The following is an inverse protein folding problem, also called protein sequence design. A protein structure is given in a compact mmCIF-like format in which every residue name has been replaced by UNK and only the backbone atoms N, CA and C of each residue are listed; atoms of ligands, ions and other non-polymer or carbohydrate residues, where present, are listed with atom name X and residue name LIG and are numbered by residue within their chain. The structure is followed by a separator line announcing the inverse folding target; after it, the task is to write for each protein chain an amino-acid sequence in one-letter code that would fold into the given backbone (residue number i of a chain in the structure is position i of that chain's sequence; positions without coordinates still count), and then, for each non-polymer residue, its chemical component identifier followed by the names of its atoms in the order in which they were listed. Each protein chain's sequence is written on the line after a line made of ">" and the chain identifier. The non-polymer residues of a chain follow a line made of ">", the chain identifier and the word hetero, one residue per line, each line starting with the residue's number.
data_IF_723126202107
#
_entry.id   IF_723126202107
#
_cell.length_a   1.000
_cell.length_b   1.000
_cell.length_c   1.000
_cell.angle_alpha   90.00
_cell.angle_beta   90.00
_cell.angle_gamma   90.00
#
_symmetry.space_group_name_H-M   'P 1'
#
loop_
_entity.id
_entity.type
_entity.pdbx_description
1 polymer ?
#
# COMPACT_ATOMS: atom_id res chain seq x y z
N UNK A 1 22.12 51.72 -44.49
CA UNK A 1 22.97 51.69 -46.13
C UNK A 1 22.00 49.66 -46.48
N UNK A 2 20.72 49.54 -46.98
CA UNK A 2 20.20 49.17 -47.47
C UNK A 2 21.36 47.30 -48.11
N UNK A 3 21.14 46.27 -47.66
CA UNK A 3 20.35 45.98 -49.16
C UNK A 3 19.05 44.73 -48.73
N UNK A 4 17.42 44.81 -49.25
CA UNK A 4 16.83 43.73 -49.06
C UNK A 4 17.22 43.28 -50.49
N UNK A 5 16.25 42.15 -50.53
CA UNK A 5 15.57 41.02 -51.65
C UNK A 5 16.61 40.54 -52.06
N UNK A 6 15.62 38.75 -51.94
CA UNK A 6 14.91 38.01 -52.83
C UNK A 6 15.79 37.15 -53.07
N UNK A 7 15.05 35.70 -52.46
CA UNK A 7 14.10 34.49 -54.41
C UNK A 7 13.70 33.83 -53.77
N UNK A 8 12.76 33.98 -53.94
CA UNK A 8 11.60 33.05 -53.93
C UNK A 8 11.71 32.18 -55.51
N UNK A 9 11.19 30.52 -54.87
CA UNK A 9 10.43 30.13 -56.03
C UNK A 9 11.20 28.63 -56.53
N UNK A 10 10.22 27.75 -56.04
CA UNK A 10 10.58 26.50 -56.69
C UNK A 10 9.36 25.82 -55.96
N UNK A 11 8.47 25.82 -56.07
CA UNK A 11 7.32 24.68 -57.03
C UNK A 11 7.33 23.49 -56.19
N UNK A 12 6.19 22.89 -55.19
CA UNK A 12 4.79 22.39 -55.71
C UNK A 12 4.61 20.86 -56.57
N UNK A 13 3.94 19.97 -56.07
CA UNK A 13 2.90 19.02 -56.31
C UNK A 13 3.72 18.01 -55.79
N UNK A 14 2.90 17.59 -54.49
CA UNK A 14 2.27 16.35 -54.78
C UNK A 14 1.11 16.28 -53.73
N UNK A 15 -0.35 16.99 -54.21
CA UNK A 15 -1.49 16.56 -53.85
C UNK A 15 -2.14 15.29 -54.29
N UNK A 16 -2.18 14.51 -52.95
CA UNK A 16 -4.18 13.93 -53.47
C UNK A 16 -3.94 12.89 -52.84
N UNK A 17 -5.19 12.31 -52.05
CA UNK A 17 -5.65 11.17 -51.14
C UNK A 17 -5.11 11.21 -49.93
N UNK A 18 -6.13 11.51 -49.31
CA UNK A 18 -7.40 10.55 -48.69
C UNK A 18 -7.98 11.84 -47.40
N UNK A 19 -9.22 12.12 -47.86
CA UNK A 19 -10.19 13.08 -47.11
C UNK A 19 -11.22 11.23 -47.12
N UNK A 20 -11.12 11.09 -45.96
CA UNK A 20 -12.65 10.15 -45.70
C UNK A 20 -12.25 9.28 -44.63
N UNK A 21 -12.58 9.67 -43.15
CA UNK A 21 -14.11 9.18 -42.57
C UNK A 21 -13.95 10.21 -41.28
N UNK A 22 -14.60 11.42 -41.44
CA UNK A 22 -15.44 11.61 -40.09
C UNK A 22 -16.66 10.98 -40.20
N UNK A 23 -16.94 9.67 -38.74
CA UNK A 23 -18.42 9.95 -38.35
C UNK A 23 -17.39 8.68 -36.81
N UNK A 24 -18.17 8.96 -35.52
CA UNK A 24 -17.77 8.24 -34.55
C UNK A 24 -18.29 9.30 -33.28
N UNK A 25 -19.15 9.32 -33.16
CA UNK A 25 -18.94 10.25 -31.67
C UNK A 25 -18.96 9.68 -30.74
N UNK A 26 -18.15 10.18 -29.79
CA UNK A 26 -18.77 9.77 -27.95
C UNK A 26 -17.77 8.99 -27.29
N UNK A 27 -16.99 9.36 -26.40
CA UNK A 27 -15.70 8.84 -25.02
C UNK A 27 -14.69 9.27 -25.37
N UNK A 28 -13.93 9.98 -24.22
CA UNK A 28 -13.03 10.73 -24.22
C UNK A 28 -12.01 9.78 -23.72
N UNK A 29 -11.57 8.44 -23.89
CA UNK A 29 -10.69 7.36 -23.89
C UNK A 29 -9.60 8.00 -24.21
N UNK A 30 -8.62 7.81 -23.82
CA UNK A 30 -7.32 8.24 -24.74
C UNK A 30 -6.91 6.75 -25.75
N UNK A 31 -6.84 7.12 -26.83
CA UNK A 31 -6.59 6.23 -27.81
C UNK A 31 -5.09 5.10 -27.34
N UNK A 32 -5.43 3.83 -27.36
CA UNK A 32 -4.19 3.18 -26.72
C UNK A 32 -3.28 2.76 -28.17
N UNK A 33 -2.00 2.73 -27.07
CA UNK A 33 -0.45 2.50 -27.99
C UNK A 33 -0.50 1.53 -28.72
N UNK A 34 -0.62 1.42 -30.59
CA UNK A 34 -0.04 0.07 -31.24
C UNK A 34 1.34 -0.22 -30.91
N UNK A 35 1.41 -1.85 -30.51
CA UNK A 35 2.75 -2.13 -30.15
C UNK A 35 3.32 -1.61 -29.52
N UNK A 36 2.90 -1.54 -28.25
CA UNK A 36 4.24 -1.17 -27.32
C UNK A 36 5.12 -2.11 -26.93
N UNK A 37 6.37 -1.37 -26.47
CA UNK A 37 7.07 -2.41 -26.15
C UNK A 37 8.10 -2.37 -25.00
N UNK A 38 7.14 -1.36 -24.13
CA UNK A 38 7.26 -1.71 -22.21
C UNK A 38 6.17 -0.93 -22.07
N UNK A 39 6.33 -1.59 -20.58
CA UNK A 39 5.24 -0.81 -19.56
C UNK A 39 6.26 -0.56 -18.47
N UNK A 40 5.02 0.62 -17.91
CA UNK A 40 6.21 1.18 -16.29
C UNK A 40 5.48 1.00 -15.12
N UNK A 41 6.04 0.30 -14.33
CA UNK A 41 5.50 -0.31 -13.13
C UNK A 41 5.82 0.28 -11.98
N UNK A 42 5.65 1.35 -10.85
CA UNK A 42 5.62 1.71 -10.01
C UNK A 42 5.49 0.99 -8.82
N UNK A 43 6.12 0.84 -7.99
CA UNK A 43 6.05 0.46 -6.49
C UNK A 43 6.92 0.38 -5.33
N UNK A 44 6.73 0.41 -4.07
CA UNK A 44 7.03 0.57 -3.26
C UNK A 44 8.21 -0.43 -2.12
N UNK A 45 7.72 -1.37 -2.64
CA UNK A 45 8.41 -2.85 -2.04
C UNK A 45 9.97 -3.28 -2.14
N UNK A 46 10.63 -3.50 -0.98
CA UNK A 46 11.42 -3.74 -0.96
C UNK A 46 11.83 -4.83 -1.73
N UNK A 47 13.01 -5.17 -2.36
CA UNK A 47 13.38 -6.21 -3.24
C UNK A 47 13.71 -7.59 -2.89
N UNK A 48 13.61 -7.49 -1.54
CA UNK A 48 14.26 -8.80 -0.52
C UNK A 48 12.47 -9.08 -0.13
N UNK A 49 12.01 -8.13 0.27
CA UNK A 49 10.17 -8.38 0.75
C UNK A 49 9.54 -8.88 -0.14
N UNK A 50 8.66 -10.26 0.65
CA UNK A 50 7.72 -10.85 0.30
C UNK A 50 7.07 -10.72 -1.12
N UNK A 51 6.58 -8.87 -1.07
CA UNK A 51 5.38 -8.45 -1.93
C UNK A 51 6.92 -8.47 -3.36
N UNK A 52 7.77 -7.63 -2.78
CA UNK A 52 8.95 -7.26 -3.97
C UNK A 52 9.14 -8.55 -4.88
N UNK A 53 9.46 -10.16 -4.08
CA UNK A 53 9.91 -10.74 -4.99
C UNK A 53 8.63 -11.48 -6.14
N UNK A 54 7.88 -11.45 -4.93
CA UNK A 54 6.20 -11.66 -6.11
C UNK A 54 5.86 -10.71 -7.53
N UNK A 55 6.25 -9.59 -6.71
CA UNK A 55 6.34 -8.72 -8.23
C UNK A 55 6.97 -9.07 -9.20
N UNK A 56 8.21 -9.47 -8.76
CA UNK A 56 9.76 -9.85 -9.76
C UNK A 56 9.06 -10.72 -10.44
N UNK A 57 8.27 -11.93 -9.80
CA UNK A 57 8.13 -13.37 -10.62
C UNK A 57 6.51 -13.26 -11.30
N UNK A 58 6.20 -11.50 -11.03
CA UNK A 58 5.00 -11.37 -12.15
C UNK A 58 5.31 -10.93 -13.56
N UNK A 59 6.42 -9.93 -13.42
CA UNK A 59 7.08 -9.42 -14.42
C UNK A 59 7.86 -10.52 -15.01
N UNK A 60 8.53 -11.61 -14.82
CA UNK A 60 9.06 -12.43 -15.68
C UNK A 60 7.83 -13.22 -16.38
N UNK A 61 6.93 -13.76 -15.91
CA UNK A 61 5.52 -14.68 -16.23
C UNK A 61 5.49 -13.21 -17.80
N UNK A 62 4.95 -12.02 -17.17
CA UNK A 62 4.56 -11.27 -18.41
C UNK A 62 5.19 -11.03 -19.52
N UNK A 63 6.71 -10.79 -19.36
CA UNK A 63 7.43 -10.71 -20.35
C UNK A 63 8.04 -11.77 -20.88
N UNK A 64 7.56 -13.01 -20.27
CA UNK A 64 7.41 -14.06 -21.38
C UNK A 64 5.95 -14.51 -21.95
N UNK A 65 5.20 -13.95 -21.46
CA UNK A 65 3.83 -14.01 -22.10
C UNK A 65 3.95 -13.03 -23.65
N UNK A 66 4.07 -12.07 -23.37
CA UNK A 66 3.46 -10.79 -24.07
C UNK A 66 4.98 -10.76 -24.91
N UNK A 67 5.87 -10.97 -24.43
CA UNK A 67 7.25 -9.90 -25.45
C UNK A 67 7.72 -8.32 -25.24
N UNK A 68 6.82 -8.07 -24.15
CA UNK A 68 6.65 -6.34 -23.82
C UNK A 68 7.98 -6.53 -22.26
N UNK A 69 8.49 -5.73 -22.46
CA UNK A 69 9.10 -5.22 -21.10
C UNK A 69 8.16 -4.70 -19.94
N UNK A 70 8.55 -5.11 -18.91
CA UNK A 70 8.31 -4.22 -17.79
C UNK A 70 9.62 -3.44 -17.23
N UNK A 71 9.43 -1.75 -17.16
CA UNK A 71 10.15 -1.14 -16.56
C UNK A 71 9.49 -0.76 -15.03
N UNK A 72 10.45 -1.55 -14.41
CA UNK A 72 9.90 -1.75 -13.01
C UNK A 72 10.20 -1.36 -11.92
N UNK A 73 10.24 -0.10 -11.47
CA UNK A 73 11.04 0.89 -10.75
C UNK A 73 10.14 1.02 -9.20
N UNK A 74 11.26 0.87 -8.08
CA UNK A 74 10.97 1.06 -6.62
C UNK A 74 11.06 2.68 -6.52
N UNK A 75 10.01 2.67 -6.00
CA UNK A 75 9.52 4.30 -5.63
C UNK A 75 9.61 4.48 -4.19
N UNK A 76 9.71 5.41 -3.58
CA UNK A 76 9.18 5.81 -2.03
C UNK A 76 7.90 6.17 -1.77
N UNK A 77 7.11 5.11 -0.70
CA UNK A 77 6.07 4.97 -0.54
C UNK A 77 5.47 6.51 -0.25
N UNK A 78 5.90 7.33 0.83
CA UNK A 78 6.10 8.83 1.21
C UNK A 78 5.89 9.28 -0.47
N UNK A 79 6.78 9.26 -1.31
CA UNK A 79 6.85 10.56 -2.61
C UNK A 79 5.85 10.03 -3.45
N UNK A 80 5.30 9.05 -3.75
CA UNK A 80 4.14 8.65 -4.44
C UNK A 80 2.88 9.05 -3.44
N UNK A 81 2.85 8.74 -1.97
CA UNK A 81 1.13 8.93 -1.46
C UNK A 81 1.40 11.13 -1.44
N UNK A 82 2.04 11.51 -1.70
CA UNK A 82 2.10 12.41 -1.14
C UNK A 82 1.88 13.55 -2.64
N UNK A 83 2.78 13.30 -3.44
CA UNK A 83 2.73 13.47 -5.22
C UNK A 83 1.86 12.87 -5.73
N UNK A 84 0.87 12.17 -5.45
CA UNK A 84 0.35 11.12 -6.59
C UNK A 84 -0.19 11.90 -7.88
N UNK A 85 -1.46 12.82 -7.19
CA UNK A 85 -2.31 13.81 -8.18
C UNK A 85 -1.14 14.76 -9.20
N UNK A 86 -0.41 15.18 -8.85
CA UNK A 86 0.73 16.14 -9.87
C UNK A 86 1.65 14.60 -10.54
N UNK A 87 2.04 13.69 -10.23
CA UNK A 87 2.42 12.48 -11.06
C UNK A 87 1.15 12.17 -11.72
N UNK A 88 0.08 11.45 -11.65
CA UNK A 88 -0.99 11.04 -12.81
C UNK A 88 -1.30 12.09 -13.81
N UNK A 89 -0.94 13.43 -13.03
CA UNK A 89 -1.26 14.69 -14.26
C UNK A 89 0.29 14.24 -15.10
N UNK A 90 1.23 14.57 -15.04
CA UNK A 90 2.26 14.24 -16.34
C UNK A 90 2.87 13.21 -17.22
N UNK A 91 3.58 13.38 -17.75
CA UNK A 91 4.03 12.52 -19.05
C UNK A 91 5.01 11.55 -18.23
N UNK A 92 5.08 11.62 -17.29
CA UNK A 92 6.07 10.29 -16.61
C UNK A 92 5.06 9.72 -15.62
N UNK A 93 4.02 9.94 -15.84
CA UNK A 93 2.83 8.52 -14.97
C UNK A 93 3.38 7.36 -15.49
N UNK A 94 3.33 6.18 -14.56
CA UNK A 94 3.52 4.95 -15.08
C UNK A 94 2.70 3.81 -15.73
N UNK A 95 2.25 3.02 -16.17
CA UNK A 95 0.88 2.30 -16.58
C UNK A 95 0.46 1.44 -15.62
N UNK A 96 0.95 1.09 -14.24
CA UNK A 96 0.58 0.73 -13.25
C UNK A 96 1.54 1.26 -12.05
N UNK A 97 0.83 1.49 -11.11
CA UNK A 97 1.16 1.81 -9.81
C UNK A 97 0.53 1.17 -8.37
N UNK A 98 1.43 1.09 -8.12
CA UNK A 98 0.97 0.56 -6.37
C UNK A 98 0.54 1.57 -5.65
N UNK A 99 -0.11 1.55 -4.93
CA UNK A 99 -0.96 2.86 -4.35
C UNK A 99 -2.09 2.32 -3.22
N UNK A 100 -1.91 3.42 -2.01
CA UNK A 100 -3.16 3.37 -0.56
C UNK A 100 -4.23 3.72 -1.04
N UNK A 101 -5.05 2.25 -0.33
CA UNK A 101 -6.53 2.27 -0.21
C UNK A 101 -6.93 3.37 0.78
N UNK A 102 -8.28 3.40 0.90
CA UNK A 102 -8.86 4.88 1.45
C UNK A 102 -9.29 6.07 0.42
N UNK A 103 -10.07 7.05 1.31
CA UNK A 103 -10.69 7.72 0.69
C UNK A 103 -10.01 9.02 0.11
N UNK A 104 -8.64 9.51 1.14
CA UNK A 104 -7.74 10.91 1.02
C UNK A 104 -6.97 10.17 0.13
N UNK A 105 -6.76 9.16 -0.42
CA UNK A 105 -5.45 8.43 -1.42
C UNK A 105 -6.27 7.82 -2.43
N UNK A 106 -6.44 6.76 -3.10
CA UNK A 106 -7.13 6.15 -4.11
C UNK A 106 -8.49 6.81 -3.95
N UNK A 107 -9.49 6.69 -3.50
CA UNK A 107 -10.37 7.41 -4.07
C UNK A 107 -10.79 8.66 -4.19
N UNK A 108 -9.54 10.12 -3.32
CA UNK A 108 -9.38 11.24 -4.15
C UNK A 108 -9.37 11.04 -5.49
N UNK A 109 -7.87 10.05 -6.06
CA UNK A 109 -7.85 10.19 -7.31
C UNK A 109 -8.45 9.80 -7.80
N UNK A 110 -9.61 8.65 -7.57
CA UNK A 110 -10.94 8.35 -8.09
C UNK A 110 -11.81 9.45 -8.70
N UNK A 111 -11.97 10.66 -7.53
CA UNK A 111 -12.43 11.34 -7.88
C UNK A 111 -12.47 12.82 -8.46
N UNK A 112 -10.94 12.70 -8.61
CA UNK A 112 -10.68 13.35 -9.92
C UNK A 112 -10.45 13.41 -11.06
N UNK A 113 -11.34 12.11 -11.56
CA UNK A 113 -10.58 11.02 -12.91
C UNK A 113 -9.50 10.96 -12.90
N UNK A 114 -8.30 10.61 -12.39
CA UNK A 114 -6.81 10.32 -12.17
C UNK A 114 -6.99 8.73 -12.74
N UNK A 115 -8.03 8.47 -12.39
CA UNK A 115 -7.61 6.62 -12.03
C UNK A 115 -8.77 6.24 -13.05
N UNK A 116 -8.06 4.87 -13.30
CA UNK A 116 -9.09 3.93 -14.74
C UNK A 116 -10.48 3.24 -13.86
N UNK A 117 -11.33 3.54 -14.85
CA UNK A 117 -12.37 2.39 -14.32
C UNK A 117 -12.12 1.26 -14.22
N UNK A 118 -11.96 0.00 -13.65
CA UNK A 118 -11.59 -1.42 -13.75
C UNK A 118 -12.75 -1.98 -14.32
N UNK A 119 -13.88 -1.68 -13.89
CA UNK A 119 -15.38 -2.30 -14.20
C UNK A 119 -15.07 -3.87 -15.15
N UNK A 120 -14.62 -2.97 -16.14
CA UNK A 120 -14.82 -4.04 -17.55
C UNK A 120 -13.38 -5.11 -17.56
N UNK A 121 -12.76 -4.74 -16.81
CA UNK A 121 -11.38 -5.79 -16.62
C UNK A 121 -11.94 -6.51 -15.45
N UNK A 122 -12.57 -6.21 -14.50
CA UNK A 122 -13.25 -7.30 -13.47
C UNK A 122 -13.67 -8.30 -14.08
N UNK A 123 -14.84 -7.68 -14.95
CA UNK A 123 -15.80 -8.82 -15.31
C UNK A 123 -14.93 -10.06 -16.44
N UNK A 124 -13.67 -9.04 -17.24
CA UNK A 124 -12.94 -10.13 -18.10
C UNK A 124 -12.48 -10.92 -17.23
N UNK A 125 -11.42 -10.64 -16.10
CA UNK A 125 -10.07 -11.16 -15.92
C UNK A 125 -10.93 -12.01 -14.26
N UNK A 126 -12.38 -11.95 -14.21
CA UNK A 126 -13.15 -12.18 -13.00
C UNK A 126 -12.18 -11.87 -11.35
N UNK A 127 -11.72 -10.90 -11.67
CA UNK A 127 -11.09 -10.71 -10.34
C UNK A 127 -11.90 -10.70 -8.90
N UNK A 128 -13.27 -10.21 -9.34
CA UNK A 128 -14.53 -10.15 -8.06
C UNK A 128 -14.63 -11.65 -7.33
N UNK A 129 -14.25 -12.88 -7.92
CA UNK A 129 -14.19 -14.01 -7.77
C UNK A 129 -12.84 -14.35 -6.82
N UNK A 130 -11.98 -13.41 -7.00
CA UNK A 130 -10.55 -13.91 -6.26
C UNK A 130 -10.49 -12.78 -4.84
N UNK A 131 -10.83 -11.23 -5.07
CA UNK A 131 -10.63 -10.10 -4.46
C UNK A 131 -12.46 -9.96 -3.81
N UNK A 132 -12.58 -10.61 -2.46
CA UNK A 132 -14.10 -10.73 -1.82
C UNK A 132 -14.07 -9.78 -0.81
N UNK A 133 -15.20 -9.30 0.00
CA UNK A 133 -15.61 -9.26 1.10
C UNK A 133 -15.00 -7.71 1.13
N UNK A 134 -14.11 -7.48 2.35
CA UNK A 134 -13.38 -6.23 3.01
C UNK A 134 -12.81 -6.02 1.92
N UNK A 135 -11.42 -6.86 0.80
CA UNK A 135 -10.35 -7.07 0.53
C UNK A 135 -11.32 -6.24 -1.15
N UNK A 136 -12.42 -6.70 -1.49
CA UNK A 136 -13.32 -5.94 -2.89
C UNK A 136 -13.53 -4.69 -2.05
N UNK A 137 -14.06 -4.62 -1.02
CA UNK A 137 -14.25 -2.93 -0.61
C UNK A 137 -13.24 -1.64 -0.88
N UNK A 138 -12.51 -2.20 -0.29
CA UNK A 138 -10.73 -1.35 -0.45
C UNK A 138 -10.84 -0.99 -1.93
N UNK A 139 -10.98 -1.31 -2.52
CA UNK A 139 -10.83 -1.19 -4.67
C UNK A 139 -12.03 -0.71 -4.65
N UNK A 140 -13.02 0.01 -4.15
CA UNK A 140 -13.89 0.20 -4.77
C UNK A 140 -14.44 1.97 -4.07
N UNK A 141 -14.50 2.45 -4.91
CA UNK A 141 -14.87 4.00 -5.08
C UNK A 141 -16.55 4.84 -5.47
N UNK A 142 -17.03 5.54 -4.85
CA UNK A 142 -17.75 5.97 -5.59
C UNK A 142 -17.86 7.40 -6.11
N UNK A 143 -18.61 8.04 -6.84
CA UNK A 143 -18.37 9.69 -7.56
C UNK A 143 -17.58 10.44 -6.76
N UNK A 144 -17.62 9.77 -5.35
CA UNK A 144 -17.37 11.27 -4.13
C UNK A 144 -15.78 10.76 -3.56
N UNK A 145 -15.60 9.69 -4.24
CA UNK A 145 -14.20 8.94 -3.77
C UNK A 145 -14.45 8.27 -2.30
N UNK A 146 -15.23 7.88 -1.88
CA UNK A 146 -15.69 7.51 -0.45
C UNK A 146 -15.52 5.60 -0.72
N UNK A 147 -14.87 4.96 -0.16
CA UNK A 147 -14.46 3.79 -0.15
C UNK A 147 -15.72 3.10 -0.07
N UNK A 148 -15.56 1.66 -0.40
CA UNK A 148 -16.68 0.71 -0.40
C UNK A 148 -17.87 0.56 -1.00
N UNK A 149 -18.02 1.32 -2.07
CA UNK A 149 -19.09 1.55 -2.88
C UNK A 149 -18.81 1.90 -3.86
N UNK A 150 -19.56 1.79 -5.59
CA UNK A 150 -19.49 2.81 -6.21
C UNK A 150 -18.62 1.40 -7.34
N UNK A 151 -17.60 1.89 -8.53
CA UNK A 151 -16.72 1.31 -8.94
C UNK A 151 -15.42 0.76 -8.88
N UNK A 152 -14.93 -0.34 -9.35
CA UNK A 152 -13.48 -0.59 -9.00
C UNK A 152 -12.63 0.37 -9.84
N UNK A 153 -11.54 0.48 -9.04
CA UNK A 153 -10.60 1.98 -9.00
C UNK A 153 -9.45 1.34 -9.15
N UNK A 154 -9.21 0.25 -7.63
CA UNK A 154 -7.43 -0.10 -7.38
C UNK A 154 -8.38 -1.96 -7.18
N UNK A 155 -6.93 -2.86 -7.62
CA UNK A 155 -7.26 -4.03 -6.82
C UNK A 155 -6.20 -4.36 -5.90
N UNK A 156 -6.22 -4.73 -5.00
CA UNK A 156 -5.92 -5.07 -3.87
C UNK A 156 -4.97 -6.26 -4.14
N UNK A 157 -3.56 -6.05 -3.46
CA UNK A 157 -2.26 -6.87 -4.13
C UNK A 157 -1.61 -7.74 -3.36
N UNK A 158 -2.33 -7.60 -2.16
CA UNK A 158 -2.48 -8.66 -1.01
C UNK A 158 -2.55 -8.41 0.19
N UNK A 159 -3.19 -9.67 1.16
CA UNK A 159 -3.36 -8.93 2.63
C UNK A 159 -2.55 -8.58 3.69
N UNK A 160 -3.53 -8.12 4.36
CA UNK A 160 -2.30 -7.64 5.51
C UNK A 160 -3.01 -7.18 7.13
N UNK A 161 -2.30 -7.80 7.84
CA UNK A 161 -2.56 -7.26 9.33
C UNK A 161 -1.56 -6.72 10.15
N UNK A 162 -1.82 -5.68 10.83
CA UNK A 162 -0.73 -5.13 11.77
C UNK A 162 -0.65 -6.22 13.10
N UNK A 163 0.52 -6.55 13.27
CA UNK A 163 1.01 -7.71 14.58
C UNK A 163 1.83 -7.25 15.45
N UNK A 164 2.02 -8.09 16.66
CA UNK A 164 2.82 -7.83 17.34
C UNK A 164 3.89 -8.81 16.95
N UNK A 165 5.11 -7.95 16.64
CA UNK A 165 6.43 -9.06 17.07
C UNK A 165 7.19 -9.03 18.17
N UNK A 166 7.86 -9.42 18.29
CA UNK A 166 8.90 -10.08 19.42
C UNK A 166 10.00 -10.64 19.37
N UNK A 167 10.68 -10.16 19.82
CA UNK A 167 12.36 -10.66 19.38
C UNK A 167 12.70 -11.42 20.91
N UNK A 168 12.62 -12.58 21.17
CA UNK A 168 12.11 -13.77 22.15
C UNK A 168 13.40 -14.26 22.35
N UNK A 169 14.89 -14.26 21.65
CA UNK A 169 16.08 -13.96 22.76
C UNK A 169 15.88 -12.84 23.68
N UNK A 170 15.52 -11.67 23.31
CA UNK A 170 15.80 -10.54 24.27
C UNK A 170 14.86 -10.61 25.34
N UNK A 171 13.62 -11.56 25.15
CA UNK A 171 12.48 -12.33 26.46
C UNK A 171 13.25 -12.61 27.06
N UNK A 172 13.87 -13.69 26.36
CA UNK A 172 14.53 -15.06 27.48
C UNK A 172 15.97 -14.56 27.80
N UNK A 173 16.78 -13.95 27.55
CA UNK A 173 17.91 -13.22 28.10
C UNK A 173 17.48 -12.29 29.34
N UNK A 174 16.01 -11.84 29.63
CA UNK A 174 16.18 -10.77 30.59
C UNK A 174 14.73 -11.18 31.30
N UNK A 175 14.58 -12.83 31.28
CA UNK A 175 13.63 -13.20 31.68
C UNK A 175 12.29 -12.71 31.97
N UNK A 176 11.90 -12.27 30.79
CA UNK A 176 10.70 -11.62 30.42
C UNK A 176 10.06 -12.90 29.84
N UNK A 177 8.91 -13.27 29.87
CA UNK A 177 7.24 -13.87 29.39
C UNK A 177 6.98 -13.05 28.02
N UNK A 178 6.59 -13.85 26.86
CA UNK A 178 6.00 -13.14 25.52
C UNK A 178 4.31 -13.01 26.42
N UNK A 179 4.37 -11.60 26.25
CA UNK A 179 2.69 -11.12 26.69
C UNK A 179 1.44 -11.75 25.88
N UNK A 180 0.55 -11.94 26.41
CA UNK A 180 -0.87 -12.16 26.03
C UNK A 180 -2.01 -11.97 26.80
N UNK A 181 -1.95 -10.81 27.41
CA UNK A 181 -2.99 -9.83 28.14
C UNK A 181 -2.47 -8.50 28.27
N UNK A 182 -3.13 -7.41 28.03
CA UNK A 182 -2.52 -6.04 28.25
C UNK A 182 -1.88 -5.78 29.54
N UNK A 183 -2.30 -6.07 30.67
CA UNK A 183 -1.38 -6.09 31.92
C UNK A 183 -0.13 -6.66 31.94
N UNK A 184 -0.10 -7.86 31.54
CA UNK A 184 1.21 -8.59 31.14
C UNK A 184 1.91 -7.85 29.61
N UNK A 185 1.88 -7.26 29.13
CA UNK A 185 2.15 -6.28 27.79
C UNK A 185 2.38 -5.12 28.90
N UNK A 186 2.13 -4.36 29.47
CA UNK A 186 2.49 -3.32 30.17
C UNK A 186 3.82 -3.90 31.63
N UNK A 187 3.44 -4.77 32.35
CA UNK A 187 4.35 -5.24 32.78
C UNK A 187 5.61 -5.46 32.12
N UNK A 188 5.21 -6.59 30.84
CA UNK A 188 6.88 -6.77 30.58
C UNK A 188 7.48 -5.52 29.65
N UNK A 189 6.68 -4.80 29.65
CA UNK A 189 6.93 -2.79 29.27
C UNK A 189 8.16 -2.15 30.33
N UNK A 190 7.63 -2.58 31.63
CA UNK A 190 8.37 -1.95 32.32
C UNK A 190 9.36 -2.82 32.62
N UNK A 191 9.47 -4.15 32.80
CA UNK A 191 10.69 -4.88 33.32
C UNK A 191 11.46 -4.41 32.20
N UNK A 192 11.71 -4.08 30.98
CA UNK A 192 12.34 -3.62 30.16
C UNK A 192 13.05 -2.52 30.39
N UNK A 193 11.98 -1.39 30.68
CA UNK A 193 12.60 -0.15 31.01
C UNK A 193 13.46 0.14 32.38
N UNK A 194 13.21 -1.13 33.33
CA UNK A 194 13.94 -0.96 34.97
C UNK A 194 15.17 -1.57 34.10
N UNK A 195 15.02 -2.14 33.38
CA UNK A 195 17.08 -2.76 32.52
C UNK A 195 17.32 -1.41 31.67
N UNK A 196 16.91 -0.21 31.42
CA UNK A 196 17.60 0.55 30.25
C UNK A 196 17.20 0.20 29.17
N UNK A 197 15.80 -0.32 28.57
CA UNK A 197 15.55 -1.14 27.22
C UNK A 197 14.34 0.04 27.26
N UNK A 198 14.23 0.60 25.90
CA UNK A 198 12.71 1.01 25.71
C UNK A 198 12.14 -0.05 24.92
N UNK A 199 11.29 -0.28 25.17
CA UNK A 199 10.30 -2.54 25.31
C UNK A 199 9.90 -1.93 23.46
N UNK A 200 9.32 -1.10 23.49
CA UNK A 200 8.21 -1.14 21.93
C UNK A 200 8.74 0.02 20.85
N UNK A 201 9.54 -0.48 20.00
CA UNK A 201 10.06 0.05 18.16
C UNK A 201 8.84 1.17 17.93
N UNK A 202 8.25 2.32 18.15
CA UNK A 202 7.42 3.13 17.36
C UNK A 202 8.17 4.37 16.99
N UNK A 203 7.52 4.76 15.55
CA UNK A 203 8.01 5.98 14.88
C UNK A 203 6.36 6.93 14.70
N UNK A 204 6.90 7.94 14.83
CA UNK A 204 5.52 8.83 14.47
C UNK A 204 5.70 10.07 13.17
N UNK A 205 7.06 9.88 12.56
CA UNK A 205 6.95 10.62 11.43
C UNK A 205 6.30 10.03 10.48
N UNK A 206 6.10 8.96 10.36
CA UNK A 206 4.90 8.62 9.40
C UNK A 206 3.94 7.92 10.20
N UNK A 207 3.28 6.55 9.55
CA UNK A 207 2.18 5.65 10.21
C UNK A 207 2.46 4.95 11.19
N UNK A 208 3.80 4.57 11.20
CA UNK A 208 3.46 3.17 12.77
C UNK A 208 2.81 3.81 13.56
N UNK A 209 3.06 4.98 14.65
CA UNK A 209 2.26 5.66 15.82
C UNK A 209 0.52 5.28 15.21
N UNK A 210 0.23 5.90 14.54
CA UNK A 210 -1.10 5.90 14.05
C UNK A 210 -1.55 4.49 13.99
N UNK A 211 -1.26 3.27 13.85
CA UNK A 211 -1.76 1.76 13.46
C UNK A 211 -1.41 1.66 15.39
N UNK A 212 -1.30 1.75 15.90
CA UNK A 212 -1.02 1.37 17.10
C UNK A 212 -1.84 2.16 18.15
N UNK A 213 -2.22 3.61 18.06
CA UNK A 213 -3.25 4.09 18.38
C UNK A 213 -4.19 3.73 17.73
N UNK A 214 -5.05 3.23 16.56
CA UNK A 214 -5.75 2.78 16.00
C UNK A 214 -6.62 1.08 16.46
N UNK A 215 -5.25 0.72 17.07
CA UNK A 215 -5.56 -1.06 17.27
C UNK A 215 -5.80 -0.78 18.68
N UNK A 216 -5.35 0.71 19.65
CA UNK A 216 -6.14 0.32 20.95
C UNK A 216 -7.64 1.07 21.01
N UNK A 217 -7.98 1.83 19.92
CA UNK A 217 -9.29 2.16 19.42
C UNK A 217 -10.00 1.52 19.18
N UNK A 218 -9.55 0.16 18.55
CA UNK A 218 -10.38 -0.84 18.21
C UNK A 218 -10.28 -1.84 19.30
N UNK A 219 -9.76 -2.08 20.20
CA UNK A 219 -9.68 -2.54 21.69
C UNK A 219 -11.17 -2.17 22.54
N UNK A 220 -11.39 -1.17 22.27
CA UNK A 220 -12.68 -0.62 23.19
C UNK A 220 -14.02 -0.35 21.98
N UNK A 221 -13.42 -0.43 20.50
CA UNK A 221 -14.62 0.50 19.90
C UNK A 221 -15.73 -0.92 19.36
N UNK A 222 -17.07 -0.25 19.57
CA UNK A 222 -17.85 -1.31 18.75
C UNK A 222 -18.04 -1.28 17.71
N UNK A 223 -19.05 -2.29 16.66
CA UNK A 223 -18.83 -2.15 15.21
C UNK A 223 -19.18 -1.14 14.62
N UNK A 224 -20.32 0.03 14.94
CA UNK A 224 -20.78 0.90 14.89
C UNK A 224 -20.30 1.88 14.92
N UNK A 225 -19.08 2.17 15.91
CA UNK A 225 -18.30 3.29 15.71
C UNK A 225 -17.20 2.44 14.68
N UNK A 226 -16.72 1.40 14.75
CA UNK A 226 -15.86 1.15 13.27
C UNK A 226 -16.07 1.74 11.95
N UNK A 227 -17.39 1.03 11.99
CA UNK A 227 -18.21 2.03 10.54
C UNK A 227 -18.11 3.15 10.22
N UNK A 228 -18.63 4.06 10.78
CA UNK A 228 -18.54 5.25 11.27
C UNK A 228 -17.01 6.03 10.93
N UNK A 229 -16.25 5.07 11.75
CA UNK A 229 -14.91 5.81 10.78
C UNK A 229 -14.33 5.57 10.06
N UNK A 230 -14.00 4.01 9.74
CA UNK A 230 -13.70 3.26 8.56
C UNK A 230 -14.31 3.69 6.86
N UNK A 231 -15.64 3.59 7.24
CA UNK A 231 -16.54 3.20 5.99
C UNK A 231 -17.49 5.01 5.99
N UNK A 232 -17.18 5.89 6.89
CA UNK A 232 -18.12 7.35 6.85
C UNK A 232 -19.28 7.28 6.93
N UNK A 233 -19.74 5.56 7.44
CA UNK A 233 -20.89 5.44 7.86
C UNK A 233 -21.56 6.11 8.68
N UNK A 234 -21.90 6.88 9.19
CA UNK A 234 -22.26 8.04 10.76
C UNK A 234 -21.29 9.00 11.09
N UNK A 235 -21.66 9.55 12.00
CA UNK A 235 -20.33 10.52 12.86
C UNK A 235 -19.76 9.85 14.01
N UNK A 236 -18.40 10.39 13.52
CA UNK A 236 -17.62 9.87 15.10
C UNK A 236 -17.70 11.11 16.04
N UNK A 237 -18.30 10.25 17.59
CA UNK A 237 -17.60 11.21 18.25
C UNK A 237 -16.02 10.58 18.88
N UNK A 238 -15.67 11.95 18.69
CA UNK A 238 -14.65 12.31 18.87
C UNK A 238 -14.06 12.17 20.37
N UNK A 239 -14.62 12.54 21.27
CA UNK A 239 -14.49 12.24 22.83
C UNK A 239 -14.83 10.87 23.68
N UNK A 240 -15.14 10.29 22.71
CA UNK A 240 -15.88 8.82 23.28
C UNK A 240 -14.54 8.07 23.58
N UNK A 241 -15.22 7.07 24.39
CA UNK A 241 -14.22 6.45 25.42
C UNK A 241 -13.63 5.59 24.87
N UNK A 242 -13.19 5.11 23.41
CA UNK A 242 -12.16 4.19 23.08
C UNK A 242 -11.21 5.03 22.44
N UNK A 243 -11.70 6.48 21.82
CA UNK A 243 -10.47 7.68 21.72
C UNK A 243 -10.06 7.63 22.78
N UNK A 244 -10.70 8.52 23.98
CA UNK A 244 -10.02 8.61 24.75
C UNK A 244 -8.79 7.72 25.67
N UNK A 245 -9.30 6.62 25.86
CA UNK A 245 -8.24 5.41 26.25
C UNK A 245 -7.06 5.45 25.43
N UNK A 246 -7.30 5.33 23.67
CA UNK A 246 -6.25 5.33 22.70
C UNK A 246 -5.14 6.50 23.00
N UNK A 247 -5.82 7.53 23.10
CA UNK A 247 -4.76 8.58 22.77
C UNK A 247 -4.06 8.69 25.08
N UNK A 248 -4.72 8.12 25.69
CA UNK A 248 -4.20 8.67 27.21
C UNK A 248 -3.35 7.22 27.36
N UNK A 249 -3.38 6.23 27.03
CA UNK A 249 -2.33 5.14 26.70
C UNK A 249 -1.12 5.39 25.86
N UNK A 250 -1.27 5.98 25.09
CA UNK A 250 0.00 6.41 23.85
C UNK A 250 0.58 7.52 24.82
N UNK A 251 -0.26 8.20 25.14
CA UNK A 251 0.43 9.54 26.59
C UNK A 251 1.04 8.75 27.86
N UNK A 252 0.93 7.82 28.37
CA UNK A 252 1.27 7.46 29.27
C UNK A 252 2.52 6.54 29.26
N UNK A 253 2.31 5.56 28.01
CA UNK A 253 3.24 4.77 27.72
C UNK A 253 4.76 5.94 27.11
N UNK A 254 4.56 6.34 26.56
CA UNK A 254 5.65 7.60 25.83
C UNK A 254 6.07 8.12 27.36
N UNK A 255 5.59 8.71 28.42
CA UNK A 255 5.48 9.36 29.69
C UNK A 255 6.40 8.48 30.88
N UNK A 256 5.98 6.88 30.44
CA UNK A 256 6.70 5.49 31.42
C UNK A 256 8.15 5.01 30.18
N UNK A 257 8.63 5.36 28.87
CA UNK A 257 9.33 5.33 28.39
C UNK A 257 9.63 4.14 27.15
N UNK A 258 8.07 3.76 27.66
CA UNK A 258 7.57 2.13 27.02
C UNK A 258 8.26 2.66 25.33
N UNK A 259 7.32 3.72 24.87
CA UNK A 259 7.95 4.58 23.59
C UNK A 259 8.81 5.66 24.16
N UNK A 260 9.76 5.57 22.40
CA UNK A 260 10.93 6.60 23.13
C UNK A 260 10.27 7.94 23.01
N UNK A 261 10.67 9.21 23.17
CA UNK A 261 10.11 10.82 23.29
C UNK A 261 10.45 11.11 21.69
N UNK A 262 11.71 10.06 21.23
CA UNK A 262 11.96 10.99 20.40
C UNK A 262 11.06 10.19 18.70
N UNK A 263 10.39 9.41 19.09
CA UNK A 263 9.54 8.84 18.47
C UNK A 263 8.43 9.96 17.35
N UNK A 264 8.60 11.11 17.15
CA UNK A 264 8.48 11.90 16.01
C UNK A 264 9.15 12.06 15.30
N UNK A 265 10.36 11.43 15.56
CA UNK A 265 11.43 12.16 14.69
C UNK A 265 11.87 10.86 13.74
N UNK A 266 11.40 9.78 13.98
CA UNK A 266 11.19 8.38 13.31
C UNK A 266 10.49 7.76 12.48
N UNK A 267 10.95 7.21 11.79
CA UNK A 267 10.11 6.70 10.36
C UNK A 267 10.09 5.44 10.53
N UNK A 268 9.41 4.86 9.98
CA UNK A 268 8.92 3.06 9.67
C UNK A 268 9.61 2.64 9.49
N UNK A 269 10.80 2.76 8.55
CA UNK A 269 11.92 2.29 8.31
C UNK A 269 12.91 2.12 9.39
N UNK A 270 13.01 3.28 10.45
CA UNK A 270 14.27 3.48 11.28
C UNK A 270 13.85 2.81 12.14
N UNK A 271 12.80 2.47 12.54
CA UNK A 271 12.24 1.94 13.59
C UNK A 271 11.97 -0.07 13.67
N UNK A 272 11.79 -0.26 12.44
CA UNK A 272 11.94 -1.90 12.18
C UNK A 272 13.34 -2.11 11.83
N UNK A 273 14.49 -1.11 11.61
CA UNK A 273 15.40 -1.46 11.63
C UNK A 273 16.04 -1.79 13.10
N UNK A 274 15.63 -1.15 14.03
CA UNK A 274 16.09 -0.85 15.11
C UNK A 274 15.91 -2.03 15.69
N UNK A 275 14.46 -2.32 15.27
CA UNK A 275 13.94 -4.41 16.01
C UNK A 275 14.62 -5.19 15.53
N UNK A 276 15.06 -5.25 14.19
CA UNK A 276 15.81 -5.97 13.57
C UNK A 276 17.10 -6.16 14.12
N UNK A 277 17.93 -4.95 14.65
CA UNK A 277 19.38 -4.52 15.06
C UNK A 277 19.21 -4.84 16.19
N UNK A 278 18.49 -5.86 16.98
CA UNK A 278 17.97 -5.72 19.06
C UNK A 278 18.01 -4.76 19.28
N UNK A 279 17.14 -3.85 19.10
CA UNK A 279 17.40 -2.31 19.82
C UNK A 279 16.26 -1.93 20.56
N UNK A 280 15.74 -2.92 19.90
CA UNK A 280 13.79 -3.11 20.56
C UNK A 280 13.49 -4.50 20.63
N UNK A 281 12.99 -4.80 21.74
CA UNK A 281 12.48 -6.20 22.09
C UNK A 281 11.25 -6.60 21.18
N UNK A 282 10.16 -5.50 20.59
CA UNK A 282 9.21 -5.20 19.95
C UNK A 282 8.68 -4.64 19.32
N UNK A 283 8.29 -5.31 18.63
CA UNK A 283 7.95 -4.16 17.24
C UNK A 283 5.88 -4.40 16.79
N UNK A 284 5.41 -3.38 16.82
CA UNK A 284 3.67 -3.64 16.51
C UNK A 284 3.87 -2.61 15.14
N UNK A 285 3.79 -3.90 13.87
CA UNK A 285 3.21 -3.77 12.31
C UNK A 285 2.74 -4.41 11.63
N UNK A 286 2.97 -4.09 10.35
CA UNK A 286 2.30 -5.12 9.68
C UNK A 286 3.47 -6.43 8.82
N UNK A 287 2.42 -7.15 8.67
CA UNK A 287 3.07 -8.66 8.08
C UNK A 287 3.91 -8.23 6.62
N UNK A 288 3.91 -7.38 6.31
CA UNK A 288 4.97 -6.92 5.31
C UNK A 288 6.45 -6.75 5.38
N UNK A 289 6.51 -6.77 7.18
CA UNK A 289 7.86 -7.29 7.34
C UNK A 289 8.46 -8.58 7.87
N UNK A 290 7.11 -9.45 7.82
CA UNK A 290 7.57 -10.91 8.45
C UNK A 290 8.37 -11.63 7.39
N UNK A 291 8.53 -11.30 5.89
CA UNK A 291 9.41 -11.92 5.08
C UNK A 291 11.01 -11.32 5.10
N UNK A 292 11.05 -10.08 5.58
CA UNK A 292 12.18 -9.16 5.82
C UNK A 292 13.19 -10.22 6.96
N UNK A 293 12.02 -10.31 7.95
CA UNK A 293 12.71 -11.22 9.24
C UNK A 293 12.82 -12.31 9.29
N UNK A 294 12.36 -13.15 8.11
CA UNK A 294 12.93 -14.33 8.23
C UNK A 294 14.14 -13.96 7.33
N UNK A 295 14.50 -13.39 6.41
CA UNK A 295 15.88 -13.13 5.13
C UNK A 295 16.89 -12.42 6.12
N UNK A 296 16.73 -11.29 7.01
CA UNK A 296 18.18 -10.43 7.66
C UNK A 296 17.63 -10.98 8.98
N UNK A 297 17.00 -12.09 9.62
CA UNK A 297 17.22 -11.85 11.23
C UNK A 297 17.63 -13.47 11.20
N UNK A 298 18.76 -14.05 10.28
CA UNK A 298 18.70 -15.41 10.57
C UNK A 298 19.36 -15.37 11.81
N UNK A 299 19.16 -16.66 12.69
CA UNK A 299 19.42 -16.72 14.04
C UNK A 299 18.85 -16.23 15.09
N UNK A 300 18.53 -15.27 14.90
CA UNK A 300 17.06 -14.52 15.74
C UNK A 300 15.94 -15.01 15.70
N UNK A 301 15.67 -15.51 17.13
CA UNK A 301 14.08 -15.96 17.52
C UNK A 301 13.61 -15.10 17.52
N UNK A 302 12.47 -14.83 16.60
CA UNK A 302 11.29 -13.89 16.15
C UNK A 302 9.59 -14.42 16.16
N UNK A 303 9.25 -14.22 17.18
CA UNK A 303 7.86 -14.41 17.09
C UNK A 303 6.95 -13.50 17.21
N UNK A 304 5.09 -13.59 17.10
CA UNK A 304 3.82 -13.08 16.77
C UNK A 304 3.02 -13.31 17.51
N UNK A 305 2.07 -12.36 17.67
CA UNK A 305 1.29 -12.50 17.83
C UNK A 305 0.36 -11.50 17.48
N UNK A 306 -1.23 -11.93 17.67
CA UNK A 306 -2.42 -10.50 17.22
C UNK A 306 -1.63 -9.48 18.61
N UNK A 307 -2.62 -8.07 18.93
CA UNK A 307 -2.15 -7.13 19.46
C UNK A 307 -3.03 -8.10 21.32
N UNK A 308 -2.22 -8.29 22.41
CA UNK A 308 -3.24 -8.92 23.09
C UNK A 308 -4.24 -8.35 23.71
N UNK A 309 -5.27 -9.43 24.27
CA UNK A 309 -6.47 -9.50 24.05
C UNK A 309 -7.55 -8.93 23.17
N UNK A 310 -7.02 -8.56 21.92
CA UNK A 310 -8.20 -7.85 20.84
C UNK A 310 -8.40 -8.83 20.05
N UNK A 311 -9.95 -8.35 19.78
CA UNK A 311 -10.53 -9.19 18.86
C UNK A 311 -10.57 -8.68 17.60
N UNK A 312 -10.71 -7.32 17.09
CA UNK A 312 -9.81 -6.84 16.20
C UNK A 312 -8.68 -6.46 15.99
N UNK A 313 -8.11 -6.32 14.45
CA UNK A 313 -6.69 -6.59 14.10
C UNK A 313 -7.22 -5.33 13.07
N UNK A 314 -5.62 -4.49 13.16
CA UNK A 314 -5.43 -3.75 12.15
C UNK A 314 -5.26 -3.69 10.89
N UNK A 315 -5.88 -3.45 9.55
CA UNK A 315 -5.70 -3.95 8.28
C UNK A 315 -6.76 -4.96 8.06
N UNK A 316 -6.57 -5.74 6.49
CA UNK A 316 -7.77 -6.46 6.16
C UNK A 316 -7.09 -6.30 4.51
N UNK A 317 -6.91 -5.79 3.78
CA UNK A 317 -6.05 -5.54 2.82
C UNK A 317 -4.66 -4.60 2.78
N UNK A 318 -3.69 -5.13 2.03
CA UNK A 318 -2.60 -4.32 1.72
C UNK A 318 -2.67 -3.02 0.65
N UNK A 319 -1.82 -2.92 -0.33
CA UNK A 319 -2.15 -1.87 -1.29
C UNK A 319 -2.90 -1.96 -2.39
N UNK A 320 -2.99 -0.80 -3.33
CA UNK A 320 -4.03 -1.48 -4.93
C UNK A 320 -3.07 -1.53 -5.63
N UNK A 321 -3.35 -2.22 -6.83
CA UNK A 321 -2.75 -1.57 -7.96
C UNK A 321 -3.49 -1.12 -8.86
N UNK A 322 -3.59 0.13 -9.53
CA UNK A 322 -4.15 0.95 -9.50
C UNK A 322 -3.47 1.52 -11.23
N UNK A 323 -4.22 1.75 -12.49
CA UNK A 323 -3.89 2.40 -13.89
C UNK A 323 -4.27 3.62 -13.55
N UNK A 324 -3.44 4.62 -13.98
CA UNK A 324 -3.52 5.82 -14.62
C UNK A 324 -4.56 6.17 -15.27
N UNK A 325 -5.64 7.12 -15.28
CA UNK A 325 -6.65 7.46 -16.59
C UNK A 325 -5.38 8.06 -17.93
N UNK A 326 -4.76 8.48 -18.00
CA UNK A 326 -3.78 8.80 -18.94
C UNK A 326 -2.86 7.92 -19.67
N UNK A 327 -2.85 6.53 -18.97
CA UNK A 327 -2.26 5.27 -19.48
C UNK A 327 -2.62 4.99 -20.89
N UNK A 328 -1.86 4.99 -21.86
CA UNK A 328 -2.07 4.38 -23.58
C UNK A 328 -1.61 2.99 -23.56
N UNK A 329 -1.88 1.95 -22.47
CA UNK A 329 -1.42 1.08 -22.07
C UNK A 329 -2.52 -0.19 -21.32
N UNK A 330 -3.45 0.33 -20.64
CA UNK A 330 -4.15 -0.27 -20.16
C UNK A 330 -4.83 -1.56 -20.36
N UNK A 331 -4.51 -2.53 -21.43
CA UNK A 331 -4.91 -3.71 -21.23
C UNK A 331 -3.72 -4.44 -20.98
N UNK A 332 -2.23 -4.27 -21.44
CA UNK A 332 -0.99 -4.30 -20.40
C UNK A 332 -1.17 -3.97 -19.58
N UNK A 333 -1.41 -3.25 -18.76
CA UNK A 333 -1.67 -2.91 -17.31
C UNK A 333 -2.58 -3.99 -16.63
N UNK A 334 -3.40 -3.91 -17.01
CA UNK A 334 -4.53 -4.95 -16.38
C UNK A 334 -4.16 -6.47 -16.51
N UNK A 335 -3.51 -7.14 -17.89
CA UNK A 335 -2.90 -7.98 -17.49
C UNK A 335 -1.98 -8.49 -16.75
N UNK A 336 -0.81 -6.88 -16.54
CA UNK A 336 0.09 -7.32 -15.42
C UNK A 336 -0.49 -7.59 -14.18
N UNK A 337 -1.45 -6.76 -13.64
CA UNK A 337 -2.90 -6.97 -12.66
C UNK A 337 -3.04 -8.22 -12.19
N UNK A 338 -3.81 -8.99 -13.04
CA UNK A 338 -4.15 -10.03 -13.24
C UNK A 338 -3.11 -11.06 -13.34
N UNK A 339 -2.00 -10.96 -13.74
CA UNK A 339 -0.80 -11.92 -12.94
C UNK A 339 -0.53 -12.08 -11.76
N UNK A 340 -0.66 -10.60 -11.15
CA UNK A 340 0.11 -11.05 -9.91
C UNK A 340 -1.13 -11.09 -9.16
N UNK A 341 -2.18 -11.62 -9.47
CA UNK A 341 -3.43 -12.86 -8.70
C UNK A 341 -3.65 -14.19 -9.66
N UNK A 342 -2.25 -14.28 -9.93
CA UNK A 342 -2.51 -15.61 -10.63
C UNK A 342 -1.69 -16.58 -9.22
N UNK A 343 -2.71 -18.09 -9.05
CA UNK A 343 -1.75 -18.60 -8.24
C UNK A 343 -0.27 -19.09 -8.00
N UNK A 344 0.23 -18.98 -9.00
CA UNK A 344 1.87 -18.96 -9.22
C UNK A 344 2.51 -17.87 -8.04
N UNK A 345 1.79 -16.35 -8.75
CA UNK A 345 2.59 -15.44 -8.15
C UNK A 345 1.99 -15.00 -6.37
N UNK A 346 0.90 -15.56 -6.39
CA UNK A 346 0.39 -15.61 -5.04
C UNK A 346 0.87 -16.87 -4.40
N UNK A 347 1.51 -17.96 -4.44
CA UNK A 347 1.58 -18.63 -4.06
C UNK A 347 3.52 -18.62 -4.04
N UNK A 348 4.11 -18.03 -4.86
CA UNK A 348 5.38 -17.51 -4.30
C UNK A 348 5.70 -16.63 -3.37
N UNK A 349 4.62 -15.64 -3.45
CA UNK A 349 4.08 -14.36 -2.13
C UNK A 349 4.64 -14.72 -0.56
N UNK A 350 3.30 -16.31 -0.85
CA UNK A 350 2.89 -16.64 0.46
C UNK A 350 3.95 -17.53 0.93
N UNK A 351 5.23 -18.09 0.12
CA UNK A 351 6.11 -18.67 0.47
C UNK A 351 7.47 -18.04 0.97
N UNK A 352 7.22 -16.95 0.52
CA UNK A 352 8.62 -15.28 0.72
C UNK A 352 7.77 -14.97 2.00
N UNK A 353 6.77 -14.97 2.53
CA UNK A 353 6.20 -14.47 3.96
C UNK A 353 5.03 -13.29 3.69
N UNK A 354 4.56 -13.09 3.18
CA UNK A 354 3.65 -12.50 2.97
C UNK A 354 2.42 -12.72 2.76
N UNK A 355 1.10 -12.50 3.19
CA UNK A 355 -0.03 -13.04 2.98
C UNK A 355 -0.77 -12.65 1.71
N UNK A 356 -1.00 -14.10 1.08
CA UNK A 356 -1.74 -14.12 -0.19
C UNK A 356 -3.06 -13.27 0.13
N UNK A 357 -4.08 -12.80 -1.32
CA UNK A 357 -5.51 -13.25 -1.43
C UNK A 357 -6.12 -13.96 -2.16
N UNK A 358 -5.50 -14.75 -2.80
CA UNK A 358 -6.05 -15.42 -4.10
C UNK A 358 -5.65 -16.64 -3.77
#
# INVERSE_FOLDING_TARGET
>A
MNVRKAIAAGLAAVTAASMLTLAGCGGGGTAQEENPTSIKVWHYEEDNGAMGVAWKKAMEIFEKETGVKVEFEKKSFEQIRQNASQILNSDEAPDVMEYNKGNATAGLLASQGLLTNLDDYVKEYKWDEKVTGSLADTGKYNEKGVMGSGNWYGITNYGEDVIMYYNKDMFDKNGIEIPTTMDELTDAMQKFVDKGITPLAEGAAEYPLQHLWWQLVLSKADDQFVKAYEMYDGDVDWDSEPITYATQTIKDWTDKGYISKDCTGLKAEDVGQGFMNGTYPMFFSGTWWYGRFQNDMKGTNVTFSTFPQSKKVVGSSGNLWVIPENSKRKDLAAKFINLTLSDEVQDHMGNSGAQPIA
#
